data_IF_418498689861
#
_entry.id   IF_418498689861
#
_cell.length_a   1.000
_cell.length_b   1.000
_cell.length_c   1.000
_cell.angle_alpha   90.00
_cell.angle_beta   90.00
_cell.angle_gamma   90.00
#
_symmetry.space_group_name_H-M   'P 1'
#
loop_
_entity.id
_entity.type
_entity.pdbx_description
1 polymer ?
#
# COMPACT_ATOMS: atom_id res chain seq x y z
N UNK A 1 11.24 5.84 -5.12
CA UNK A 1 10.35 6.69 -4.65
C UNK A 1 11.09 8.49 -3.64
N UNK A 2 10.74 9.14 -4.46
CA UNK A 2 11.52 10.20 -3.59
C UNK A 2 10.59 10.74 -2.59
N UNK A 3 11.36 11.56 -1.79
CA UNK A 3 10.69 11.79 0.03
C UNK A 3 9.71 12.84 -0.12
N UNK A 4 10.13 13.72 -1.66
CA UNK A 4 8.84 14.45 -1.81
C UNK A 4 7.22 14.14 -2.18
N UNK A 5 7.92 13.24 -3.22
CA UNK A 5 6.42 12.40 -2.99
C UNK A 5 5.76 11.56 -2.00
N UNK A 6 6.38 10.82 -1.30
CA UNK A 6 6.00 10.22 -0.14
C UNK A 6 4.97 10.99 0.92
N UNK A 7 5.65 12.68 1.08
CA UNK A 7 5.20 13.48 1.69
C UNK A 7 4.35 13.97 1.58
N UNK A 8 4.10 14.02 0.22
CA UNK A 8 2.53 14.53 -0.18
C UNK A 8 1.64 13.15 -0.18
N UNK A 9 1.85 12.38 -0.26
CA UNK A 9 1.17 10.60 -0.29
C UNK A 9 0.65 10.75 1.10
N UNK A 10 1.73 10.77 2.37
CA UNK A 10 0.87 11.09 3.45
C UNK A 10 0.59 12.25 3.95
N UNK A 11 0.69 13.28 3.09
CA UNK A 11 -0.51 14.57 3.95
C UNK A 11 -2.04 14.16 3.38
N UNK A 12 -1.87 13.85 2.24
CA UNK A 12 -3.43 13.39 1.34
C UNK A 12 -4.11 12.57 2.36
N UNK A 13 -3.22 11.49 2.24
CA UNK A 13 -3.85 10.19 3.98
C UNK A 13 -4.41 11.15 4.82
N UNK A 14 -3.49 11.79 5.36
CA UNK A 14 -3.56 12.16 6.76
C UNK A 14 -4.82 12.98 6.66
N UNK A 15 -4.87 14.11 5.77
CA UNK A 15 -6.23 15.05 5.61
C UNK A 15 -7.59 13.94 5.61
N UNK A 16 -7.39 13.07 4.73
CA UNK A 16 -8.88 11.74 5.04
C UNK A 16 -8.94 10.89 6.13
N UNK A 17 -7.77 10.92 7.19
CA UNK A 17 -7.73 10.57 8.29
C UNK A 17 -6.95 11.05 9.29
N UNK A 18 -7.76 11.75 9.83
CA UNK A 18 -6.90 13.26 10.69
C UNK A 18 -6.53 12.55 11.94
N UNK A 19 -7.11 11.26 12.38
CA UNK A 19 -7.30 10.48 13.80
C UNK A 19 -5.69 9.56 13.74
N UNK A 20 -5.56 8.85 12.32
CA UNK A 20 -4.47 8.29 12.24
C UNK A 20 -2.83 9.11 12.26
N UNK A 21 -1.99 8.26 13.13
CA UNK A 21 -0.54 8.67 13.65
C UNK A 21 0.26 8.79 12.17
N UNK A 22 1.17 9.60 12.24
CA UNK A 22 1.56 10.13 11.08
C UNK A 22 2.89 8.76 10.64
N UNK A 23 3.38 8.18 11.92
CA UNK A 23 4.18 7.32 11.67
C UNK A 23 4.12 5.83 11.44
N UNK A 24 2.32 5.72 12.02
CA UNK A 24 1.79 4.32 11.29
C UNK A 24 1.30 4.85 9.85
N UNK A 25 1.16 5.71 8.98
CA UNK A 25 0.90 5.60 7.82
C UNK A 25 2.22 5.71 6.67
N UNK A 26 3.25 6.51 7.39
CA UNK A 26 4.73 5.79 6.83
C UNK A 26 5.12 4.57 7.03
N UNK A 27 4.53 4.54 8.37
CA UNK A 27 4.88 2.27 8.17
C UNK A 27 4.45 1.46 7.14
N UNK A 28 2.89 2.05 6.51
CA UNK A 28 1.92 1.45 5.99
C UNK A 28 2.65 1.77 4.29
N UNK A 29 2.96 3.20 3.88
CA UNK A 29 3.62 3.06 2.74
C UNK A 29 4.86 2.56 2.73
N UNK A 30 5.70 2.32 3.79
CA UNK A 30 7.22 1.94 3.31
C UNK A 30 7.15 0.19 3.37
N UNK A 31 5.74 -0.59 4.02
CA UNK A 31 5.54 -2.25 3.55
C UNK A 31 5.23 -2.07 2.02
N UNK A 32 4.14 -0.81 1.81
CA UNK A 32 3.36 -1.03 0.25
C UNK A 32 4.20 -0.72 -0.51
N UNK A 33 5.59 -0.34 -0.64
CA UNK A 33 6.60 -0.04 -1.33
C UNK A 33 7.43 -1.00 -1.19
N UNK A 34 7.66 -2.14 -0.07
CA UNK A 34 9.00 -2.46 -0.37
C UNK A 34 7.60 -4.15 -0.57
N UNK A 35 6.55 -4.44 -0.70
CA UNK A 35 5.57 -5.26 -1.47
C UNK A 35 5.87 -5.22 -3.23
N UNK A 36 5.98 -4.12 -3.38
CA UNK A 36 5.49 -3.62 -4.88
C UNK A 36 7.12 -3.90 -5.01
N UNK A 37 8.11 -3.88 -5.01
CA UNK A 37 9.74 -4.08 -5.01
C UNK A 37 9.61 -5.35 -5.22
N UNK A 38 9.24 -6.20 -4.19
CA UNK A 38 9.14 -7.49 -4.40
C UNK A 38 8.53 -8.02 -5.36
N UNK A 39 7.24 -7.84 -6.05
CA UNK A 39 6.82 -8.01 -7.27
C UNK A 39 8.21 -8.14 -8.55
N UNK A 40 9.35 -6.64 -8.28
CA UNK A 40 10.19 -6.46 -9.14
C UNK A 40 11.13 -7.91 -9.54
N UNK A 41 10.58 -8.76 -9.93
CA UNK A 41 11.64 -10.06 -10.27
C UNK A 41 12.41 -9.90 -11.71
N UNK A 42 12.28 -8.86 -12.26
CA UNK A 42 12.81 -8.81 -13.44
C UNK A 42 14.40 -7.60 -12.96
N UNK A 43 14.49 -6.76 -12.04
CA UNK A 43 15.70 -6.07 -11.63
C UNK A 43 15.48 -4.42 -11.83
N UNK A 44 14.24 -4.31 -12.82
CA UNK A 44 14.48 -3.50 -13.20
C UNK A 44 14.08 -1.81 -12.39
N UNK A 45 15.03 -0.45 -13.17
CA UNK A 45 14.42 0.83 -12.44
C UNK A 45 13.00 0.80 -12.56
N UNK A 46 12.22 1.27 -11.32
CA UNK A 46 10.68 1.22 -11.12
C UNK A 46 10.47 2.54 -11.19
N UNK A 47 9.80 2.81 -12.24
CA UNK A 47 9.13 4.30 -12.50
C UNK A 47 8.16 4.89 -11.39
N UNK A 48 8.81 4.89 -10.04
CA UNK A 48 7.46 5.05 -8.75
C UNK A 48 6.19 6.58 -9.67
N UNK A 49 6.69 6.96 -10.38
CA UNK A 49 5.90 8.12 -10.63
C UNK A 49 4.27 7.62 -11.24
N UNK A 50 4.41 6.41 -12.53
CA UNK A 50 3.30 5.45 -12.73
C UNK A 50 2.36 5.04 -11.27
N UNK A 51 3.49 4.66 -10.84
CA UNK A 51 2.79 3.67 -9.50
C UNK A 51 2.35 4.62 -8.12
N UNK A 52 2.34 6.02 -8.21
CA UNK A 52 2.42 7.00 -7.21
C UNK A 52 0.37 7.23 -6.99
N UNK A 53 -0.19 6.70 -8.04
CA UNK A 53 -1.92 6.59 -8.18
C UNK A 53 -2.28 5.08 -7.04
N UNK A 54 -1.41 4.80 -7.92
CA UNK A 54 -2.02 3.17 -7.35
C UNK A 54 -1.41 2.61 -5.36
N UNK A 55 0.36 3.35 -5.49
CA UNK A 55 0.29 3.76 -3.91
C UNK A 55 -0.52 4.39 -2.91
N UNK A 56 -1.04 5.31 -3.66
CA UNK A 56 -1.93 6.25 -2.81
C UNK A 56 -3.15 5.56 -2.54
N UNK A 57 -3.62 4.63 -3.43
CA UNK A 57 -4.85 4.09 -3.58
C UNK A 57 -4.76 2.72 -2.82
N UNK A 58 -3.74 2.03 -2.44
CA UNK A 58 -3.63 0.50 -1.55
C UNK A 58 -3.53 1.30 -0.44
N UNK A 59 -2.51 2.49 -0.38
CA UNK A 59 -2.47 3.21 1.15
C UNK A 59 -3.98 3.76 2.04
N UNK A 60 -4.49 4.15 0.67
CA UNK A 60 -5.64 4.72 1.58
C UNK A 60 -6.73 3.30 1.53
N UNK A 61 -6.72 2.39 0.62
CA UNK A 61 -7.98 0.98 1.23
C UNK A 61 -7.15 0.69 2.44
N UNK A 62 -5.80 0.35 2.61
CA UNK A 62 -5.00 -0.59 4.09
C UNK A 62 -5.55 0.61 5.11
N UNK A 63 -5.44 1.94 4.88
CA UNK A 63 -5.89 2.52 6.32
C UNK A 63 -7.41 2.53 6.73
N UNK A 64 -8.20 2.41 5.86
CA UNK A 64 -9.60 2.40 5.87
C UNK A 64 -10.13 0.60 6.66
N UNK A 65 -9.06 -0.31 6.20
CA UNK A 65 -9.37 -1.64 6.89
C UNK A 65 -8.53 -1.06 8.47
N UNK A 66 -7.94 -0.38 8.30
CA UNK A 66 -7.52 -0.99 9.73
C UNK A 66 -8.29 0.41 10.60
N UNK A 67 -9.10 1.33 9.76
CA UNK A 67 -9.70 1.87 10.76
C UNK A 67 -11.32 1.06 10.85
N UNK A 68 -11.48 -0.03 10.05
CA UNK A 68 -12.43 -0.70 10.07
C UNK A 68 -12.56 -1.96 11.02
N UNK A 69 -11.49 -2.22 11.09
CA UNK A 69 -10.80 -3.66 11.81
C UNK A 69 -10.80 -2.77 13.62
N UNK A 70 -10.82 -1.83 13.44
CA UNK A 70 -10.00 -1.27 15.10
C UNK A 70 -11.55 -1.03 15.48
N UNK A 71 -12.52 -0.82 14.66
CA UNK A 71 -13.77 -0.11 15.61
C UNK A 71 -14.48 -1.77 15.53
N UNK A 72 -14.41 -2.55 14.76
CA UNK A 72 -14.87 -4.26 14.82
C UNK A 72 -14.14 -4.65 15.84
N UNK A 73 -13.21 -4.41 16.42
CA UNK A 73 -12.19 -5.07 17.65
C UNK A 73 -12.79 -3.89 18.60
N UNK A 74 -13.13 -3.14 18.90
CA UNK A 74 -13.48 -2.21 19.93
C UNK A 74 -14.80 -2.88 20.88
N UNK A 75 -15.92 -3.23 19.19
CA UNK A 75 -16.88 -4.23 19.67
C UNK A 75 -16.70 -5.55 20.32
N UNK A 76 -15.98 -6.44 19.80
CA UNK A 76 -15.71 -7.52 19.96
C UNK A 76 -14.66 -7.87 21.51
N UNK A 77 -13.74 -6.42 22.03
CA UNK A 77 -12.87 -6.42 22.99
C UNK A 77 -11.39 -7.52 23.12
N UNK A 78 -11.22 -7.14 21.65
CA UNK A 78 -9.94 -8.20 21.19
C UNK A 78 -8.89 -6.83 20.68
N UNK A 79 -8.18 -6.83 21.34
CA UNK A 79 -6.74 -5.97 21.16
C UNK A 79 -5.75 -6.57 20.63
N UNK A 80 -5.96 -7.71 19.62
CA UNK A 80 -4.63 -8.22 19.60
C UNK A 80 -4.45 -7.95 17.87
N UNK A 81 -4.39 -6.90 17.97
CA UNK A 81 -3.77 -6.12 16.19
C UNK A 81 -2.27 -6.28 15.95
N UNK A 82 -2.06 -7.51 15.82
CA UNK A 82 -0.71 -7.82 15.39
C UNK A 82 -0.24 -7.51 13.98
N UNK A 83 1.27 -6.63 14.06
CA UNK A 83 1.44 -6.82 12.45
C UNK A 83 1.59 -7.26 11.31
N UNK A 84 1.76 -8.60 12.07
CA UNK A 84 1.47 -9.61 11.36
C UNK A 84 0.36 -10.09 9.85
N UNK A 85 -0.69 -9.35 11.00
CA UNK A 85 -1.98 -9.17 9.92
C UNK A 85 -2.27 -8.25 9.03
N UNK A 86 -0.88 -7.17 9.52
CA UNK A 86 -1.44 -5.83 8.44
C UNK A 86 -0.60 -6.44 7.49
N UNK A 87 0.45 -6.90 7.17
CA UNK A 87 1.20 -7.00 6.26
C UNK A 87 0.47 -8.22 5.40
N UNK A 88 -0.36 -9.04 6.13
CA UNK A 88 -0.97 -10.44 5.09
C UNK A 88 -2.08 -9.18 4.35
N UNK A 89 -2.95 -8.56 5.21
CA UNK A 89 -3.90 -7.60 4.37
C UNK A 89 -3.64 -6.79 3.68
N UNK A 90 -2.08 -6.43 3.60
CA UNK A 90 -1.52 -5.36 2.40
C UNK A 90 -0.87 -6.47 1.18
N UNK A 91 -0.41 -7.54 1.62
CA UNK A 91 -0.48 -8.45 0.40
C UNK A 91 -1.39 -8.91 -0.06
N UNK A 92 -2.75 -9.01 0.61
CA UNK A 92 -4.08 -9.28 -0.17
C UNK A 92 -4.72 -8.51 -0.91
N UNK A 93 -4.35 -6.94 -0.57
CA UNK A 93 -4.70 -5.71 -1.31
C UNK A 93 -3.96 -6.29 -2.70
N UNK A 94 -3.16 -6.01 -2.28
CA UNK A 94 -1.63 -5.72 -3.56
C UNK A 94 -1.96 -7.01 -4.03
N UNK A 95 -2.56 -8.57 -3.90
CA UNK A 95 -2.63 -9.01 -4.68
C UNK A 95 -3.78 -9.21 -5.62
N UNK A 96 -4.83 -8.42 -5.18
CA UNK A 96 -5.60 -7.65 -6.02
C UNK A 96 -5.58 -6.78 -7.50
N UNK A 97 -4.04 -6.20 -6.78
CA UNK A 97 -3.42 -5.30 -8.16
C UNK A 97 -2.18 -5.71 -8.81
N UNK A 98 -2.18 -6.98 -8.59
CA UNK A 98 -0.47 -7.59 -9.20
C UNK A 98 -0.63 -7.31 -10.72
N UNK A 99 -1.59 -7.73 -11.17
CA UNK A 99 -1.32 -7.91 -12.74
C UNK A 99 -1.09 -6.36 -13.35
N UNK A 100 -1.62 -5.42 -12.60
CA UNK A 100 -1.62 -4.08 -12.28
C UNK A 100 -0.34 -3.15 -12.33
N UNK A 101 0.51 -4.05 -11.32
CA UNK A 101 1.77 -3.88 -10.94
C UNK A 101 2.69 -4.39 -11.55
N UNK A 102 2.29 -5.76 -11.86
CA UNK A 102 3.56 -6.66 -12.86
C UNK A 102 3.47 -5.66 -14.31
N UNK A 103 2.55 -5.11 -14.92
CA UNK A 103 2.21 -4.26 -16.02
C UNK A 103 3.14 -3.01 -15.95
N UNK A 104 3.19 -2.22 -15.07
CA UNK A 104 3.66 -1.22 -14.80
C UNK A 104 4.91 -1.02 -14.66
N UNK A 105 5.12 -2.00 -14.35
CA UNK A 105 7.23 -2.22 -13.77
C UNK A 105 7.48 -2.94 -14.91
N UNK A 106 6.50 -3.16 -15.95
CA UNK A 106 7.53 -4.41 -17.11
C UNK A 106 8.10 -5.26 -16.79
N UNK A 107 7.83 -6.30 -15.89
CA UNK A 107 8.01 -7.50 -15.60
C UNK A 107 7.41 -8.40 -16.08
N UNK A 108 5.88 -7.32 -16.53
CA UNK A 108 5.58 -9.22 -17.77
C UNK A 108 5.80 -9.77 -18.61
N UNK A 109 5.92 -10.68 -18.88
CA UNK A 109 6.53 -11.60 -20.13
C UNK A 109 4.94 -11.81 -21.14
N UNK A 110 3.98 -11.50 -20.72
CA UNK A 110 3.18 -11.39 -21.70
C UNK A 110 1.68 -10.87 -20.59
N UNK A 111 0.95 -9.72 -21.52
CA UNK A 111 0.39 -9.84 -22.77
C UNK A 111 0.55 -8.64 -23.39
N UNK A 112 0.87 -8.02 -24.73
CA UNK A 112 0.90 -6.67 -25.40
C UNK A 112 -0.48 -6.78 -25.72
N UNK A 113 -1.55 -6.26 -25.22
CA UNK A 113 -2.55 -4.97 -26.17
C UNK A 113 -1.83 -4.17 -27.26
N UNK A 114 -2.10 -4.73 -28.61
CA UNK A 114 -1.81 -4.04 -29.26
C UNK A 114 -2.88 -2.67 -29.82
#
# INVERSE_FOLDING_TARGET
MTDEEKKKIIDQIKKQFPAAEEQRIESLLNLILLEIESYNTCGKKIDWKKLSDLVSEVLYQAMKNESEKTITAVKRGDTSISYANTSQAVRQLLDGYAAMVKRLIGCDNGVSFF
#
